data_IF_755136867838
#
_entry.id   IF_755136867838
#
_cell.length_a   1.000
_cell.length_b   1.000
_cell.length_c   1.000
_cell.angle_alpha   90.00
_cell.angle_beta   90.00
_cell.angle_gamma   90.00
#
_symmetry.space_group_name_H-M   'P 1'
#
loop_
_entity.id
_entity.type
_entity.pdbx_description
1 polymer ?
#
# COMPACT_ATOMS: atom_id res chain seq x y z
N UNK A 1 26.01 -24.76 -1.58
CA UNK A 1 24.70 -23.91 -1.76
C UNK A 1 24.30 -22.68 -0.53
N UNK A 2 24.29 -21.53 -0.91
CA UNK A 2 24.16 -20.27 0.54
C UNK A 2 22.60 -20.85 0.83
N UNK A 3 22.39 -21.22 1.98
CA UNK A 3 21.31 -21.58 2.47
C UNK A 3 20.61 -20.22 3.47
N UNK A 4 21.78 -19.16 3.26
CA UNK A 4 21.47 -17.93 3.78
C UNK A 4 20.81 -17.11 2.49
N UNK A 5 20.70 -17.34 1.24
CA UNK A 5 20.16 -16.77 0.38
C UNK A 5 18.55 -17.60 0.24
N UNK A 6 18.69 -18.74 0.29
CA UNK A 6 17.11 -19.47 0.48
C UNK A 6 16.02 -18.35 1.88
N UNK A 7 17.19 -18.46 2.83
CA UNK A 7 16.46 -17.51 4.04
C UNK A 7 15.78 -15.60 3.43
N UNK A 8 17.13 -15.19 2.81
CA UNK A 8 16.95 -14.37 2.40
C UNK A 8 15.54 -14.13 1.05
N UNK A 9 15.35 -15.09 0.28
CA UNK A 9 14.52 -15.26 -0.57
C UNK A 9 12.82 -14.75 0.23
N UNK A 10 13.04 -15.99 1.39
CA UNK A 10 11.60 -16.37 1.94
C UNK A 10 11.10 -14.97 3.10
N UNK A 11 12.36 -14.58 3.97
CA UNK A 11 12.02 -13.79 4.96
C UNK A 11 11.76 -12.27 4.58
N UNK A 12 13.34 -12.25 3.55
CA UNK A 12 13.81 -10.10 3.30
C UNK A 12 12.71 -9.76 2.01
N UNK A 13 12.85 -11.13 1.20
CA UNK A 13 11.98 -10.26 -0.23
C UNK A 13 11.14 -10.93 -0.29
N UNK A 14 10.62 -12.37 0.41
CA UNK A 14 8.97 -13.04 0.70
C UNK A 14 8.76 -12.11 1.87
N UNK A 15 7.42 -12.92 3.02
CA UNK A 15 6.99 -11.92 3.53
C UNK A 15 7.04 -13.32 5.23
N UNK A 16 7.95 -13.15 5.20
CA UNK A 16 8.43 -15.05 6.51
C UNK A 16 8.24 -16.36 5.46
N UNK A 17 9.12 -17.02 5.72
CA UNK A 17 8.66 -18.18 5.36
C UNK A 17 7.47 -19.22 6.53
N UNK A 18 6.98 -19.89 5.61
CA UNK A 18 6.20 -21.04 5.87
C UNK A 18 7.05 -22.07 6.50
N UNK A 19 6.55 -23.15 7.43
CA UNK A 19 7.16 -24.53 7.75
C UNK A 19 7.49 -25.32 6.38
N UNK A 20 8.67 -25.58 6.32
CA UNK A 20 8.99 -25.93 4.79
C UNK A 20 9.33 -25.84 3.33
N UNK A 21 8.72 -24.19 3.84
CA UNK A 21 9.16 -23.48 2.60
C UNK A 21 10.46 -23.14 2.31
N UNK A 22 11.17 -22.70 2.71
CA UNK A 22 13.01 -22.32 2.90
C UNK A 22 13.70 -23.72 2.09
N UNK A 23 12.79 -25.20 2.79
CA UNK A 23 13.70 -26.78 1.98
C UNK A 23 13.29 -26.58 1.14
N UNK A 24 12.26 -26.63 -0.05
CA UNK A 24 11.72 -26.18 -1.10
C UNK A 24 12.71 -25.28 -2.09
N UNK A 25 13.22 -24.61 -1.68
CA UNK A 25 13.93 -23.14 -2.13
C UNK A 25 15.56 -23.68 -2.61
N UNK A 26 16.09 -24.26 -3.65
CA UNK A 26 17.10 -24.76 -4.77
C UNK A 26 17.82 -23.63 -5.19
N UNK A 27 17.01 -23.13 -5.80
CA UNK A 27 17.47 -21.60 -6.48
C UNK A 27 16.84 -20.28 -5.68
N UNK A 28 17.60 -20.01 -4.91
CA UNK A 28 17.11 -18.60 -3.97
C UNK A 28 16.36 -17.44 -4.96
N UNK A 29 17.21 -17.12 -6.51
CA UNK A 29 16.48 -15.96 -7.17
C UNK A 29 15.56 -16.47 -8.07
N UNK A 30 15.79 -17.90 -8.58
CA UNK A 30 14.89 -18.31 -9.72
C UNK A 30 13.32 -18.16 -9.11
N UNK A 31 13.14 -18.35 -7.82
CA UNK A 31 12.12 -19.09 -6.81
C UNK A 31 11.42 -17.66 -6.85
N UNK A 32 12.57 -16.66 -6.33
CA UNK A 32 11.44 -15.50 -6.64
C UNK A 32 11.28 -14.82 -8.08
N UNK A 33 11.60 -14.95 -9.00
CA UNK A 33 11.93 -14.56 -10.55
C UNK A 33 10.13 -15.47 -10.64
N UNK A 34 10.06 -16.85 -10.63
CA UNK A 34 8.80 -17.53 -11.02
C UNK A 34 7.68 -17.08 -10.63
N UNK A 35 7.60 -16.47 -9.32
CA UNK A 35 6.63 -15.95 -8.57
C UNK A 35 5.81 -14.34 -9.32
N UNK A 36 7.35 -13.96 -10.46
CA UNK A 36 6.90 -12.86 -11.33
C UNK A 36 5.88 -13.36 -13.02
N UNK A 37 5.29 -14.75 -12.87
CA UNK A 37 4.85 -15.07 -13.53
C UNK A 37 3.74 -16.07 -13.39
N UNK A 38 3.87 -16.31 -12.17
CA UNK A 38 2.49 -17.14 -11.57
C UNK A 38 1.56 -15.80 -11.90
N UNK A 39 0.11 -16.51 -11.68
CA UNK A 39 -1.42 -15.74 -12.23
C UNK A 39 -0.96 -15.06 -10.98
N UNK A 40 -2.11 -14.28 -10.46
CA UNK A 40 -2.78 -13.95 -8.80
C UNK A 40 -3.95 -14.88 -9.09
N UNK A 41 -3.45 -15.32 -7.65
CA UNK A 41 -4.58 -16.25 -7.18
C UNK A 41 -5.12 -15.59 -6.26
N UNK A 42 -6.39 -14.82 -6.03
CA UNK A 42 -7.04 -14.04 -4.93
C UNK A 42 -8.43 -14.26 -5.17
N UNK A 43 -8.86 -15.23 -5.02
CA UNK A 43 -10.44 -15.34 -5.39
C UNK A 43 -11.06 -15.04 -4.34
N UNK A 44 -10.97 -14.79 -3.18
CA UNK A 44 -11.98 -14.54 -1.90
C UNK A 44 -11.50 -12.76 -1.99
N UNK A 45 -10.85 -12.14 -2.65
CA UNK A 45 -10.95 -10.36 -2.87
C UNK A 45 -11.61 -10.03 -3.74
N UNK A 46 -12.30 -10.99 -4.68
CA UNK A 46 -12.53 -10.66 -5.84
C UNK A 46 -13.94 -10.58 -5.94
N UNK A 47 -14.91 -11.28 -4.27
CA UNK A 47 -16.35 -11.21 -4.50
C UNK A 47 -16.37 -9.64 -3.53
N UNK A 48 -15.25 -9.32 -2.88
CA UNK A 48 -15.51 -8.44 -2.05
C UNK A 48 -16.23 -6.98 -2.84
N UNK A 49 -17.38 -6.09 -2.46
CA UNK A 49 -17.65 -5.29 -3.59
C UNK A 49 -16.69 -4.36 -3.87
N UNK A 50 -17.07 -3.48 -4.90
CA UNK A 50 -15.95 -2.49 -5.46
C UNK A 50 -16.27 -1.05 -4.80
N UNK A 51 -15.18 -0.02 -5.21
CA UNK A 51 -15.71 1.28 -4.97
C UNK A 51 -16.67 2.07 -5.52
N UNK A 52 -17.24 1.80 -6.61
CA UNK A 52 -18.75 1.85 -6.97
C UNK A 52 -19.84 1.26 -5.90
N UNK A 53 -19.30 0.65 -5.33
CA UNK A 53 -20.54 0.17 -4.53
C UNK A 53 -20.62 0.77 -3.50
N UNK A 54 -19.27 1.05 -2.72
CA UNK A 54 -19.38 1.47 -1.42
C UNK A 54 -19.43 3.05 -2.34
N UNK A 55 -19.69 3.50 -2.87
CA UNK A 55 -20.02 5.03 -3.50
C UNK A 55 -21.63 4.87 -3.14
N UNK A 56 -21.92 3.97 -3.78
CA UNK A 56 -23.74 4.13 -3.74
C UNK A 56 -24.03 3.89 -2.12
N UNK A 57 -23.60 3.09 -0.83
CA UNK A 57 -23.86 2.68 0.11
C UNK A 57 -23.45 4.15 0.43
N UNK A 58 -21.92 4.97 0.47
CA UNK A 58 -21.91 6.47 1.32
C UNK A 58 -23.04 7.38 0.60
N UNK A 59 -23.69 7.32 -0.72
CA UNK A 59 -24.80 7.78 -0.59
C UNK A 59 -26.29 7.89 -0.13
N UNK A 60 -26.12 6.71 0.11
CA UNK A 60 -27.78 6.37 1.13
C UNK A 60 -27.25 6.27 2.40
N UNK A 61 -25.92 6.21 3.02
CA UNK A 61 -26.07 6.94 4.02
C UNK A 61 -25.81 8.20 4.39
N UNK A 62 -25.45 8.76 3.46
CA UNK A 62 -25.26 10.64 3.82
C UNK A 62 -26.77 10.98 3.32
N UNK A 63 -27.92 10.50 2.89
CA UNK A 63 -29.35 10.46 2.42
C UNK A 63 -29.94 10.46 3.56
N UNK A 64 -29.97 9.57 4.15
CA UNK A 64 -30.71 8.85 5.89
C UNK A 64 -29.98 9.42 7.05
N UNK A 65 -28.72 10.09 6.91
CA UNK A 65 -28.29 11.01 8.20
C UNK A 65 -28.74 12.57 7.76
N UNK A 66 -29.20 12.69 6.34
CA UNK A 66 -30.02 14.52 6.15
C UNK A 66 -31.55 14.12 6.45
N UNK A 67 -32.09 13.02 6.32
CA UNK A 67 -33.54 13.15 6.72
C UNK A 67 -33.68 12.64 7.93
N UNK A 68 -32.37 12.10 8.98
CA UNK A 68 -33.16 12.30 10.23
C UNK A 68 -32.62 13.49 10.90
N UNK A 69 -31.68 14.34 10.19
CA UNK A 69 -31.67 15.82 10.41
C UNK A 69 -33.20 16.89 10.09
N UNK A 70 -33.95 16.38 9.16
CA UNK A 70 -34.63 17.31 8.83
C UNK A 70 -36.06 16.74 9.39
N UNK A 71 -36.16 15.37 9.47
CA UNK A 71 -37.66 14.71 10.11
C UNK A 71 -37.74 14.53 11.73
N UNK A 72 -37.26 14.28 12.36
CA UNK A 72 -36.52 13.33 13.58
C UNK A 72 -35.79 12.29 13.47
N UNK A 73 -35.60 11.45 14.33
CA UNK A 73 -34.96 10.63 13.92
C UNK A 73 -35.01 9.28 13.26
N UNK A 74 -34.88 9.38 11.77
CA UNK A 74 -35.07 7.90 11.06
C UNK A 74 -34.04 6.98 11.30
N UNK A 75 -35.04 5.60 12.10
CA UNK A 75 -33.90 4.53 12.56
C UNK A 75 -32.96 4.09 10.85
N UNK A 76 -31.67 3.71 11.16
CA UNK A 76 -31.01 3.17 9.68
C UNK A 76 -29.75 3.74 9.71
N UNK A 77 -29.33 5.14 10.06
CA UNK A 77 -28.22 5.26 9.95
C UNK A 77 -26.75 4.75 10.85
N UNK A 78 -27.53 4.67 11.78
CA UNK A 78 -26.21 3.33 12.61
C UNK A 78 -26.21 2.18 12.43
N UNK A 79 -27.32 1.46 11.56
CA UNK A 79 -27.13 0.08 11.08
C UNK A 79 -26.02 -0.03 10.10
N UNK A 80 -26.39 1.05 8.95
CA UNK A 80 -25.83 1.19 8.07
C UNK A 80 -24.35 1.50 8.28
N UNK A 81 -23.93 2.15 9.00
CA UNK A 81 -22.72 3.06 9.22
C UNK A 81 -21.96 2.03 10.52
N UNK A 82 -22.40 0.73 11.24
CA UNK A 82 -22.35 -0.49 11.55
C UNK A 82 -21.51 -1.43 10.44
N UNK A 83 -22.44 -1.79 9.56
CA UNK A 83 -22.11 -2.57 8.25
C UNK A 83 -21.31 -2.59 7.52
N UNK A 84 -20.93 -1.28 7.56
CA UNK A 84 -19.92 -0.69 6.22
C UNK A 84 -18.46 -0.69 7.63
N UNK A 85 -18.89 -0.28 8.52
CA UNK A 85 -17.36 -0.42 8.88
C UNK A 85 -16.73 -1.77 9.69
N UNK A 86 -18.05 -3.29 9.90
CA UNK A 86 -17.68 -4.65 10.03
C UNK A 86 -16.79 -4.94 8.42
N UNK A 87 -17.93 -4.72 7.04
CA UNK A 87 -16.93 -4.87 6.14
C UNK A 87 -15.91 -4.58 5.88
N UNK A 88 -15.04 -3.45 6.42
CA UNK A 88 -13.63 -3.14 6.14
C UNK A 88 -12.76 -3.94 7.04
N UNK A 89 -13.10 -4.37 7.95
CA UNK A 89 -13.21 -5.15 8.88
C UNK A 89 -12.83 -6.34 8.85
N UNK A 90 -13.92 -6.99 8.02
CA UNK A 90 -13.63 -8.18 7.17
C UNK A 90 -12.54 -7.84 6.12
N UNK A 91 -12.54 -7.41 5.17
CA UNK A 91 -11.57 -7.33 3.74
C UNK A 91 -10.10 -6.77 4.60
N UNK A 92 -9.91 -5.95 5.79
CA UNK A 92 -8.71 -6.26 6.11
C UNK A 92 -8.24 -7.40 6.68
N UNK A 93 -9.28 -8.50 7.11
CA UNK A 93 -8.45 -9.73 7.58
C UNK A 93 -8.05 -10.50 6.29
N UNK A 94 -9.32 -10.04 5.14
CA UNK A 94 -9.10 -10.92 3.90
C UNK A 94 -8.32 -10.78 3.09
N UNK A 95 -7.44 -9.48 3.20
CA UNK A 95 -5.93 -8.83 2.81
C UNK A 95 -4.81 -9.88 3.52
N UNK A 96 -4.90 -9.96 4.83
CA UNK A 96 -3.94 -10.79 5.42
C UNK A 96 -4.15 -12.09 5.53
N UNK A 97 -5.39 -12.82 5.37
CA UNK A 97 -5.25 -14.14 5.03
C UNK A 97 -4.57 -14.41 3.36
N UNK A 98 -5.46 -13.81 2.59
CA UNK A 98 -4.66 -13.69 1.42
C UNK A 98 -2.80 -14.00 0.89
N UNK A 99 -2.33 -12.62 1.85
CA UNK A 99 -0.76 -12.55 1.95
C UNK A 99 -0.25 -13.97 3.05
N UNK A 100 -0.94 -14.24 4.26
CA UNK A 100 -0.72 -15.14 4.73
C UNK A 100 -0.81 -16.73 3.69
N UNK A 101 -1.32 -16.90 3.22
CA UNK A 101 -1.78 -17.78 2.30
C UNK A 101 -1.12 -18.08 1.25
N UNK A 102 -0.56 -16.95 0.59
CA UNK A 102 0.26 -16.73 -0.69
C UNK A 102 1.42 -17.58 -0.77
N UNK A 103 1.40 -18.52 -2.37
CA UNK A 103 2.86 -19.05 -2.60
C UNK A 103 3.55 -18.03 -3.46
N UNK A 104 2.87 -16.86 -3.38
CA UNK A 104 3.64 -15.37 -4.18
C UNK A 104 4.18 -14.68 -3.58
N UNK A 105 4.60 -14.88 -2.01
CA UNK A 105 4.74 -14.15 -1.09
C UNK A 105 5.61 -12.51 -1.61
N UNK A 106 6.59 -12.59 -2.01
CA UNK A 106 7.16 -11.64 -2.66
C UNK A 106 6.86 -10.30 -3.63
N UNK A 107 5.53 -11.40 -4.44
CA UNK A 107 4.09 -10.31 -4.85
C UNK A 107 3.35 -9.69 -3.98
N UNK A 108 2.80 -10.58 -2.79
CA UNK A 108 2.01 -10.05 -1.49
C UNK A 108 3.02 -9.08 -0.92
N UNK A 109 4.04 -9.18 -1.10
CA UNK A 109 5.35 -7.95 0.07
C UNK A 109 5.47 -6.39 -1.29
N UNK A 110 5.49 -6.67 -2.21
CA UNK A 110 5.43 -5.50 -3.73
C UNK A 110 4.02 -4.47 -3.59
N UNK A 111 3.06 -5.48 -3.39
CA UNK A 111 1.54 -4.81 -2.93
C UNK A 111 1.45 -4.03 -1.51
N UNK A 112 2.31 -4.99 -0.84
CA UNK A 112 2.42 -3.62 0.82
C UNK A 112 2.99 -2.50 0.35
N UNK A 113 4.19 -2.32 -0.27
CA UNK A 113 4.97 -1.43 -0.86
C UNK A 113 4.29 -0.38 -1.27
N UNK A 114 3.62 -1.19 -2.25
CA UNK A 114 3.02 0.38 -3.17
C UNK A 114 1.71 0.97 -2.66
N UNK A 115 1.17 -0.34 -1.70
CA UNK A 115 0.04 0.35 -1.12
C UNK A 115 0.33 1.39 -0.11
N UNK A 116 1.69 1.26 0.24
CA UNK A 116 2.35 2.61 1.04
C UNK A 116 2.58 3.86 0.48
N UNK A 117 3.49 3.31 -0.52
CA UNK A 117 4.06 3.92 -1.83
C UNK A 117 2.39 4.91 -2.08
N UNK A 118 1.38 4.82 -2.24
CA UNK A 118 0.42 5.74 -2.52
C UNK A 118 -0.85 5.56 -1.53
N UNK A 119 0.00 6.08 -0.38
CA UNK A 119 -0.84 5.69 0.72
C UNK A 119 -1.87 6.49 1.29
N UNK A 120 -2.99 6.41 1.15
CA UNK A 120 -4.44 7.02 1.91
C UNK A 120 -4.81 6.89 3.24
N UNK A 121 -5.39 8.20 3.76
CA UNK A 121 -5.57 7.53 5.07
C UNK A 121 -6.99 7.36 5.61
N UNK A 122 -7.29 6.67 6.43
CA UNK A 122 -8.65 6.43 6.98
C UNK A 122 -9.08 7.63 8.02
N UNK A 123 -8.03 8.35 8.04
CA UNK A 123 -8.53 9.55 9.07
C UNK A 123 -9.11 10.61 8.16
N UNK A 124 -9.17 10.72 7.36
CA UNK A 124 -9.71 11.32 6.34
C UNK A 124 -10.95 10.78 5.96
N UNK A 125 -12.50 10.79 6.93
CA UNK A 125 -13.59 9.92 6.70
C UNK A 125 -14.67 9.80 5.33
N UNK A 126 -14.08 10.73 4.32
CA UNK A 126 -14.80 10.72 3.18
C UNK A 126 -13.59 10.02 1.95
N UNK A 127 -12.30 9.31 2.61
CA UNK A 127 -11.70 8.68 1.66
C UNK A 127 -11.85 7.18 2.13
N UNK A 128 -12.26 7.16 3.73
CA UNK A 128 -11.64 5.78 4.45
C UNK A 128 -12.55 4.69 3.56
N UNK A 129 -13.61 4.50 3.25
CA UNK A 129 -14.32 3.32 2.87
C UNK A 129 -13.54 2.81 1.28
N UNK A 130 -12.53 4.09 1.11
CA UNK A 130 -11.89 3.25 -0.52
C UNK A 130 -10.66 2.85 -0.60
N UNK A 131 -9.89 3.23 0.84
CA UNK A 131 -8.61 2.85 1.12
C UNK A 131 -7.95 1.04 0.88
N UNK A 132 -8.93 0.54 1.52
CA UNK A 132 -8.71 -0.75 1.30
C UNK A 132 -9.51 -1.56 -0.61
N UNK A 133 -10.51 -0.92 -1.03
CA UNK A 133 -10.33 -1.03 -2.38
C UNK A 133 -9.02 -0.15 -3.35
N UNK A 134 -8.73 0.47 -3.00
CA UNK A 134 -7.99 1.00 -3.70
C UNK A 134 -6.56 0.01 -3.80
N UNK A 135 -6.04 -0.82 -2.86
CA UNK A 135 -5.26 -1.45 -3.52
C UNK A 135 -5.53 -2.30 -4.39
N UNK A 136 -7.19 -3.17 -3.87
CA UNK A 136 -7.69 -4.50 -4.98
C UNK A 136 -7.74 -3.78 -6.41
N UNK A 137 -8.49 -2.64 -6.66
CA UNK A 137 -8.53 -2.27 -7.87
C UNK A 137 -7.17 -1.62 -8.62
N UNK A 138 -6.85 -0.69 -7.79
CA UNK A 138 -5.56 0.15 -8.61
C UNK A 138 -3.95 -0.68 -8.30
N UNK A 139 -3.92 -1.35 -7.53
CA UNK A 139 -2.47 -1.45 -6.66
C UNK A 139 -2.28 -3.20 -7.50
N UNK A 140 -3.02 -4.30 -7.13
CA UNK A 140 -2.79 -5.60 -7.16
C UNK A 140 -2.69 -5.64 -8.64
N UNK A 141 -3.55 -5.13 -9.40
CA UNK A 141 -4.01 -5.89 -10.97
C UNK A 141 -2.31 -5.33 -11.64
N UNK A 142 -1.85 -4.07 -11.56
CA UNK A 142 -0.78 -3.69 -12.08
C UNK A 142 0.69 -4.09 -11.03
N UNK A 143 0.92 -4.58 -10.03
CA UNK A 143 1.87 -5.03 -9.38
C UNK A 143 2.87 -5.26 -10.21
N UNK A 144 2.79 -6.19 -11.25
CA UNK A 144 3.85 -6.30 -12.27
C UNK A 144 3.72 -6.02 -13.45
N UNK A 145 2.81 -5.01 -13.54
CA UNK A 145 2.46 -4.39 -15.55
C UNK A 145 3.36 -2.79 -15.31
N UNK A 146 3.19 -2.24 -15.66
CA UNK A 146 3.88 -0.78 -16.33
C UNK A 146 3.39 0.00 -15.13
N UNK A 147 4.17 0.72 -14.76
CA UNK A 147 3.95 2.09 -13.50
C UNK A 147 3.35 3.07 -13.86
N UNK A 148 3.39 3.54 -15.14
CA UNK A 148 2.34 4.33 -15.58
C UNK A 148 0.72 3.81 -15.63
N UNK A 149 0.64 2.78 -15.75
CA UNK A 149 -0.67 2.23 -15.63
C UNK A 149 -1.49 1.98 -13.75
N UNK A 150 -0.63 1.74 -13.04
CA UNK A 150 -0.61 2.17 -11.71
C UNK A 150 -0.90 3.16 -11.79
N UNK A 151 -0.12 4.06 -11.81
CA UNK A 151 0.03 5.09 -11.22
C UNK A 151 -1.40 5.96 -11.99
N UNK A 152 -1.87 5.73 -13.39
CA UNK A 152 -2.81 6.39 -13.77
C UNK A 152 -4.53 5.90 -12.61
N UNK A 153 -4.08 4.01 -12.50
CA UNK A 153 -5.10 3.80 -11.88
C UNK A 153 -5.86 4.73 -10.35
N UNK A 154 -4.43 4.76 -9.81
CA UNK A 154 -4.48 4.76 -8.57
C UNK A 154 -5.14 6.84 -8.72
N UNK A 155 -4.11 7.21 -9.38
CA UNK A 155 -4.91 8.75 -9.30
C UNK A 155 -6.08 8.96 -9.42
N UNK A 156 -6.78 7.96 -10.21
CA UNK A 156 -8.20 8.19 -10.80
C UNK A 156 -8.61 7.72 -9.47
N UNK A 157 -8.64 6.34 -8.92
CA UNK A 157 -9.43 6.18 -7.47
C UNK A 157 -9.82 7.19 -7.05
N UNK A 158 -11.26 6.35 -6.38
CA UNK A 158 -12.30 7.47 -5.58
C UNK A 158 -10.77 7.82 -4.12
N UNK A 159 -10.60 6.53 -3.79
CA UNK A 159 -9.48 7.21 -2.35
C UNK A 159 -8.78 7.87 -2.78
N UNK A 160 -8.34 8.16 -3.31
CA UNK A 160 -6.98 9.27 -3.99
C UNK A 160 -7.44 10.75 -4.11
N UNK A 161 -8.33 10.47 -4.72
CA UNK A 161 -9.18 11.66 -5.31
C UNK A 161 -9.93 12.55 -4.47
N UNK A 162 -10.50 11.48 -3.04
CA UNK A 162 -11.02 12.24 -2.05
C UNK A 162 -10.28 12.52 -1.07
N UNK A 163 -8.63 11.66 -0.80
CA UNK A 163 -7.97 11.91 -0.04
C UNK A 163 -7.20 12.80 0.44
N UNK A 164 -7.30 13.76 -0.98
CA UNK A 164 -6.23 14.67 -1.63
C UNK A 164 -7.00 15.69 -2.09
N UNK A 165 -8.65 15.43 -2.04
CA UNK A 165 -9.74 17.05 -2.09
C UNK A 165 -9.69 17.08 -3.57
N UNK A 166 -9.03 16.20 -4.22
CA UNK A 166 -9.33 16.59 -5.81
C UNK A 166 -10.81 16.79 -6.15
N UNK A 167 -11.57 15.73 -5.89
CA UNK A 167 -13.08 15.91 -5.86
C UNK A 167 -13.67 17.22 -5.82
N UNK A 168 -12.93 17.85 -5.37
CA UNK A 168 -13.34 19.47 -4.88
C UNK A 168 -12.83 20.16 -5.78
N UNK A 169 -11.53 20.15 -6.83
CA UNK A 169 -10.57 21.07 -7.00
C UNK A 169 -11.74 21.41 -8.68
N UNK A 170 -11.99 22.57 -9.07
CA UNK A 170 -12.44 23.63 -10.14
C UNK A 170 -11.19 24.22 -10.89
N UNK A 171 -11.00 24.25 -11.98
CA UNK A 171 -10.19 25.53 -12.68
C UNK A 171 -11.00 26.58 -12.27
N UNK A 172 -10.07 27.68 -11.84
CA UNK A 172 -10.73 29.01 -11.92
C UNK A 172 -11.34 29.48 -12.98
N UNK A 173 -10.99 29.43 -14.17
CA UNK A 173 -11.36 29.83 -15.47
C UNK A 173 -12.83 28.42 -16.15
N UNK A 174 -12.64 27.68 -15.69
CA UNK A 174 -13.67 26.89 -15.28
C UNK A 174 -14.98 27.29 -15.68
N UNK A 175 -15.96 26.39 -16.62
CA UNK A 175 -17.71 26.84 -16.95
C UNK A 175 -18.44 26.97 -15.42
N UNK A 176 -17.81 26.17 -14.68
CA UNK A 176 -18.27 25.89 -13.15
C UNK A 176 -17.89 27.25 -12.23
N UNK A 177 -16.97 27.39 -12.42
CA UNK A 177 -16.12 28.58 -11.49
C UNK A 177 -16.94 30.00 -11.99
N UNK A 178 -16.65 30.17 -13.27
CA UNK A 178 -17.26 31.07 -14.11
C UNK A 178 -18.52 31.56 -13.71
N UNK A 179 -19.66 30.62 -13.73
CA UNK A 179 -21.42 30.56 -13.05
C UNK A 179 -21.02 30.63 -11.77
N UNK A 180 -20.72 29.85 -10.78
CA UNK A 180 -20.61 30.47 -9.77
C UNK A 180 -20.34 31.79 -8.85
N UNK A 181 -18.97 32.34 -9.44
CA UNK A 181 -18.59 33.50 -9.01
C UNK A 181 -19.72 34.52 -10.02
N UNK A 182 -20.56 34.35 -10.76
CA UNK A 182 -21.68 35.08 -11.63
C UNK A 182 -22.83 35.31 -10.59
N UNK A 183 -23.02 33.72 -9.90
CA UNK A 183 -24.27 33.72 -9.24
C UNK A 183 -24.29 34.52 -7.18
N UNK A 184 -22.64 34.14 -7.09
CA UNK A 184 -22.41 34.68 -5.71
C UNK A 184 -20.68 35.01 -5.66
N UNK A 185 -20.43 36.25 -6.11
CA UNK A 185 -19.31 36.58 -6.26
C UNK A 185 -17.82 36.31 -5.21
N UNK A 186 -18.73 35.77 -3.67
CA UNK A 186 -18.34 35.72 -2.53
C UNK A 186 -17.93 34.23 -2.19
N UNK A 187 -18.30 33.23 -3.69
CA UNK A 187 -17.95 31.86 -3.63
C UNK A 187 -16.74 31.57 -4.71
N UNK A 188 -15.93 31.48 -4.25
CA UNK A 188 -14.41 31.03 -4.94
C UNK A 188 -14.42 29.47 -5.12
N UNK A 189 -14.61 29.38 -6.47
CA UNK A 189 -14.22 27.85 -6.28
C UNK A 189 -12.81 27.49 -6.72
N UNK A 190 -12.16 27.21 -5.85
CA UNK A 190 -10.63 27.21 -5.91
C UNK A 190 -9.82 25.99 -6.75
N UNK A 191 -8.82 25.95 -7.51
CA UNK A 191 -7.63 24.85 -7.18
C UNK A 191 -6.93 24.37 -6.15
N UNK A 192 -7.06 22.96 -6.40
CA UNK A 192 -6.69 22.65 -5.43
C UNK A 192 -4.97 21.54 -5.71
N UNK A 193 -4.17 22.36 -5.40
CA UNK A 193 -2.88 20.97 -5.88
C UNK A 193 -1.92 20.18 -5.02
N UNK A 194 -3.20 19.95 -4.08
CA UNK A 194 -2.71 18.67 -3.12
C UNK A 194 -2.34 17.52 -4.41
N UNK A 195 -3.45 17.14 -4.78
CA UNK A 195 -2.91 15.73 -5.82
C UNK A 195 -2.21 16.32 -6.74
N UNK A 196 -1.82 16.95 -7.34
CA UNK A 196 -0.93 17.77 -8.34
C UNK A 196 0.78 17.41 -7.48
N UNK A 197 0.97 18.20 -6.38
CA UNK A 197 1.87 18.05 -4.84
C UNK A 197 2.20 16.48 -4.80
N UNK A 198 1.36 15.65 -5.03
CA UNK A 198 1.68 14.76 -3.96
C UNK A 198 2.41 13.74 -5.63
N UNK A 199 1.38 13.64 -6.41
CA UNK A 199 2.07 13.15 -7.67
C UNK A 199 3.30 13.73 -8.21
N UNK A 200 4.12 14.74 -7.97
CA UNK A 200 4.91 15.35 -8.23
C UNK A 200 6.16 14.62 -7.49
N UNK A 201 6.16 15.02 -6.47
CA UNK A 201 6.84 14.95 -5.12
C UNK A 201 6.94 13.40 -4.41
N UNK A 202 5.87 12.76 -4.41
CA UNK A 202 6.11 11.51 -3.47
C UNK A 202 5.77 10.27 -4.33
N UNK A 203 4.77 10.57 -5.27
CA UNK A 203 4.38 9.53 -6.16
C UNK A 203 5.32 9.31 -7.00
N UNK A 204 6.43 9.85 -8.16
CA UNK A 204 6.55 10.27 -9.35
C UNK A 204 8.40 10.20 -8.69
N UNK A 205 8.88 11.96 -8.64
CA UNK A 205 9.68 12.43 -9.26
C UNK A 205 10.88 12.76 -7.71
N UNK A 206 10.16 12.69 -6.77
CA UNK A 206 11.01 12.53 -5.65
C UNK A 206 10.76 14.18 -5.01
N UNK A 207 10.99 14.70 -3.49
CA UNK A 207 11.51 15.83 -3.80
C UNK A 207 12.65 16.47 -4.32
N UNK A 208 13.57 16.09 -4.76
CA UNK A 208 14.54 16.52 -5.87
C UNK A 208 14.43 16.39 -6.91
N UNK A 209 13.01 16.02 -7.32
CA UNK A 209 12.76 15.82 -9.02
C UNK A 209 13.17 17.20 -9.76
N UNK A 210 13.41 17.78 -9.49
CA UNK A 210 13.62 19.16 -9.78
C UNK A 210 12.18 19.78 -10.89
N UNK A 211 10.99 19.89 -10.50
CA UNK A 211 10.02 20.67 -10.52
C UNK A 211 9.90 21.89 -9.67
N UNK A 212 8.72 22.42 -10.22
CA UNK A 212 8.66 23.86 -9.76
C UNK A 212 7.60 24.21 -9.02
N UNK A 213 6.80 25.36 -8.31
CA UNK A 213 5.83 25.34 -7.53
C UNK A 213 4.75 25.37 -9.18
N UNK A 214 5.21 26.42 -10.28
CA UNK A 214 4.44 26.08 -11.40
C UNK A 214 4.09 24.99 -11.83
N UNK A 215 4.68 23.89 -12.12
CA UNK A 215 4.59 22.64 -12.44
C UNK A 215 3.58 22.11 -11.75
N UNK A 216 3.34 22.29 -9.88
CA UNK A 216 2.26 21.77 -9.23
C UNK A 216 0.99 22.82 -9.67
N UNK A 217 1.49 23.43 -10.04
CA UNK A 217 0.05 24.78 -10.71
C UNK A 217 -0.52 24.19 -11.65
N UNK A 218 0.06 24.21 -12.54
CA UNK A 218 -0.12 23.40 -14.24
C UNK A 218 -0.74 22.11 -14.06
N UNK A 219 -0.23 20.93 -13.61
CA UNK A 219 -0.79 19.94 -13.42
C UNK A 219 -2.09 19.80 -12.64
N UNK A 220 -1.80 20.76 -11.79
CA UNK A 220 -3.10 20.98 -10.67
C UNK A 220 -4.60 21.08 -11.83
N UNK A 221 -3.98 22.29 -12.55
CA UNK A 221 -5.10 22.55 -13.84
C UNK A 221 -5.43 21.15 -14.57
N UNK A 222 -4.39 20.89 -14.71
CA UNK A 222 -4.85 19.15 -15.96
C UNK A 222 -5.36 18.55 -15.48
N UNK A 223 -5.75 17.85 -14.05
CA UNK A 223 -6.50 17.22 -13.56
C UNK A 223 -7.42 17.53 -12.74
N UNK A 224 -7.90 18.98 -12.69
CA UNK A 224 -9.20 19.68 -12.60
C UNK A 224 -10.65 18.98 -13.08
N UNK A 225 -11.61 18.69 -12.27
CA UNK A 225 -12.60 17.99 -13.13
C UNK A 225 -12.63 16.37 -12.62
N UNK A 226 -11.06 15.64 -12.58
CA UNK A 226 -11.22 13.94 -11.93
C UNK A 226 -11.74 13.67 -10.87
N UNK A 227 -12.87 13.52 -11.07
CA UNK A 227 -13.62 13.22 -9.83
C UNK A 227 -14.69 11.64 -9.76
N UNK A 228 -15.45 11.62 -8.50
CA UNK A 228 -16.75 10.84 -8.14
C UNK A 228 -18.01 10.97 -9.07
N UNK A 229 -18.79 10.09 -9.40
CA UNK A 229 -20.36 10.20 -9.31
C UNK A 229 -20.78 10.72 -8.11
N UNK A 230 -21.60 11.94 -8.09
CA UNK A 230 -22.23 12.31 -7.20
C UNK A 230 -23.79 11.72 -6.93
N UNK A 231 -24.60 11.90 -6.06
CA UNK A 231 -26.09 11.88 -6.06
C UNK A 231 -27.07 11.71 -7.05
N UNK A 232 -27.17 12.82 -8.03
CA UNK A 232 -27.67 13.37 -8.57
C UNK A 232 -27.25 12.54 -10.53
N UNK A 233 -25.68 12.32 -10.50
CA UNK A 233 -25.81 11.35 -11.34
C UNK A 233 -26.18 9.56 -11.24
N UNK A 234 -26.28 9.06 -10.14
CA UNK A 234 -26.97 8.01 -9.58
C UNK A 234 -28.51 8.71 -9.75
N UNK A 235 -29.18 9.54 -9.72
CA UNK A 235 -30.46 9.64 -10.58
C UNK A 235 -30.80 9.75 -11.33
N UNK A 236 -29.89 10.12 -12.66
CA UNK A 236 -29.60 10.63 -13.61
C UNK A 236 -29.54 9.59 -14.86
N UNK A 237 -29.05 9.00 -13.98
CA UNK A 237 -28.27 7.50 -15.20
C UNK A 237 -27.50 6.39 -13.68
N UNK A 238 -27.41 5.26 -14.53
CA UNK A 238 -26.57 4.60 -13.26
C UNK A 238 -25.02 4.77 -13.43
N UNK A 239 -24.37 5.01 -13.09
CA UNK A 239 -22.28 5.42 -13.22
C UNK A 239 -22.23 3.75 -13.37
N UNK A 240 -21.33 3.46 -14.40
CA UNK A 240 -20.64 2.21 -14.76
C UNK A 240 -19.41 2.12 -13.89
N UNK A 241 -18.60 2.89 -13.22
CA UNK A 241 -17.34 3.19 -12.72
C UNK A 241 -17.71 4.39 -11.73
N UNK A 242 -16.52 4.20 -10.76
CA UNK A 242 -16.48 4.83 -9.55
C UNK A 242 -15.46 6.44 -10.11
N UNK A 243 -14.99 6.27 -10.88
CA UNK A 243 -14.70 7.55 -11.41
C UNK A 243 -14.82 8.20 -12.81
N UNK A 244 -15.08 10.03 -12.74
CA UNK A 244 -15.87 10.91 -13.43
C UNK A 244 -14.85 11.91 -13.86
N UNK A 245 -15.16 11.71 -15.09
CA UNK A 245 -14.70 13.46 -15.56
C UNK A 245 -15.71 14.43 -15.59
N UNK A 246 -15.40 16.06 -14.66
CA UNK A 246 -16.55 17.12 -15.35
C UNK A 246 -15.62 18.03 -15.45
N UNK A 247 -16.04 17.98 -16.91
CA UNK A 247 -15.89 18.63 -18.31
C UNK A 247 -15.89 20.25 -17.99
N UNK A 248 -16.97 20.66 -17.55
CA UNK A 248 -17.03 21.51 -16.87
C UNK A 248 -16.85 22.46 -15.55
N UNK A 249 -15.62 21.90 -15.00
CA UNK A 249 -15.17 22.37 -13.77
C UNK A 249 -13.57 21.87 -14.26
N UNK A 250 -13.52 21.62 -15.01
CA UNK A 250 -11.96 21.13 -16.11
C UNK A 250 -11.33 22.44 -16.58
N UNK A 251 -10.53 23.35 -15.95
CA UNK A 251 -9.35 24.55 -16.52
C UNK A 251 -8.93 24.06 -18.14
N UNK A 252 -9.37 24.71 -18.57
CA UNK A 252 -9.11 24.82 -20.26
C UNK A 252 -8.02 25.47 -20.77
N UNK A 253 -7.36 25.55 -21.85
CA UNK A 253 -5.49 25.87 -22.39
C UNK A 253 -4.86 24.55 -21.84
N UNK A 254 -3.73 24.85 -23.10
CA UNK A 254 -2.50 24.06 -22.87
C UNK A 254 -1.69 24.05 -21.88
N UNK A 255 -1.37 23.28 -21.52
CA UNK A 255 -0.45 23.28 -19.87
C UNK A 255 1.08 23.25 -20.73
N UNK A 256 1.70 23.51 -19.65
CA UNK A 256 3.61 23.24 -19.40
C UNK A 256 3.66 22.86 -18.24
N UNK A 257 4.22 21.44 -18.15
CA UNK A 257 4.42 20.88 -17.11
C UNK A 257 5.85 19.87 -17.48
N UNK A 258 6.70 20.42 -16.80
CA UNK A 258 8.22 20.16 -16.59
C UNK A 258 8.70 20.33 -18.22
N UNK A 259 8.75 21.89 -18.54
CA UNK A 259 8.69 21.94 -19.62
C UNK A 259 8.17 21.63 -20.98
N UNK A 260 7.50 20.16 -20.89
CA UNK A 260 6.85 19.82 -22.17
C UNK A 260 5.23 20.54 -21.87
N UNK A 261 5.15 20.97 -23.21
CA UNK A 261 3.65 21.16 -23.63
C UNK A 261 2.72 20.31 -24.18
N UNK A 262 1.41 20.14 -23.05
CA UNK A 262 0.29 19.68 -23.51
C UNK A 262 -0.80 20.50 -24.22
N UNK A 263 -1.06 19.58 -25.24
CA UNK A 263 -2.38 20.25 -25.47
C UNK A 263 -3.85 20.17 -24.71
N UNK A 264 -4.93 20.87 -25.19
CA UNK A 264 -6.11 21.31 -24.55
C UNK A 264 -7.23 19.72 -25.23
N UNK A 265 -6.85 19.04 -24.16
CA UNK A 265 -7.00 17.44 -24.61
C UNK A 265 -8.19 16.87 -23.51
N UNK A 266 -9.17 17.93 -22.72
CA UNK A 266 -9.78 17.24 -20.81
C UNK A 266 -9.23 16.30 -20.42
N UNK A 267 -9.75 15.38 -20.18
CA UNK A 267 -9.10 14.35 -19.34
C UNK A 267 -7.69 13.80 -20.04
N UNK A 268 -7.48 13.07 -21.11
CA UNK A 268 -6.36 13.19 -21.98
C UNK A 268 -5.35 14.02 -21.48
N UNK A 269 -5.25 15.32 -21.67
CA UNK A 269 -4.48 16.35 -20.74
C UNK A 269 -3.45 15.80 -19.89
N UNK A 270 -4.16 15.17 -18.33
CA UNK A 270 -3.66 14.89 -17.35
C UNK A 270 -3.49 13.50 -17.72
N UNK A 271 -3.98 12.80 -18.04
CA UNK A 271 -3.33 11.32 -18.23
C UNK A 271 -2.13 11.29 -19.15
N UNK A 272 -1.51 12.06 -20.23
CA UNK A 272 -0.95 12.20 -21.23
C UNK A 272 0.34 13.12 -20.33
N UNK A 273 0.67 13.64 -19.40
CA UNK A 273 1.28 14.04 -18.28
C UNK A 273 1.84 13.14 -17.09
N UNK A 274 0.80 12.26 -16.69
CA UNK A 274 0.97 11.15 -15.45
C UNK A 274 1.88 10.02 -16.87
N UNK A 275 1.54 9.81 -17.84
CA UNK A 275 2.52 9.25 -18.73
C UNK A 275 4.29 9.26 -18.90
N UNK A 276 4.22 10.96 -19.18
CA UNK A 276 5.61 11.19 -18.94
C UNK A 276 6.14 11.28 -17.86
N UNK A 277 5.58 11.28 -16.85
CA UNK A 277 5.99 11.59 -15.23
C UNK A 277 6.46 9.85 -14.71
N UNK A 278 5.86 9.15 -15.03
CA UNK A 278 6.13 7.59 -15.02
C UNK A 278 6.93 7.20 -15.58
N UNK A 279 7.49 7.76 -16.72
CA UNK A 279 9.15 7.36 -17.53
C UNK A 279 10.16 7.98 -16.86
N UNK A 280 9.76 9.73 -16.38
CA UNK A 280 11.01 10.33 -16.22
C UNK A 280 12.42 9.95 -15.26
N UNK A 281 13.23 10.27 -15.88
CA UNK A 281 14.73 9.40 -15.17
C UNK A 281 14.45 10.06 -13.49
N UNK A 282 13.56 11.43 -13.35
CA UNK A 282 14.09 11.24 -11.72
C UNK A 282 12.61 9.91 -11.24
N UNK A 283 11.97 9.87 -11.88
CA UNK A 283 10.83 9.20 -11.25
C UNK A 283 11.49 7.30 -11.03
N UNK A 284 11.90 7.28 -12.14
CA UNK A 284 13.19 5.80 -11.80
C UNK A 284 14.09 5.94 -11.40
N UNK A 285 14.91 6.82 -11.19
CA UNK A 285 15.83 6.47 -9.97
C UNK A 285 15.21 6.91 -8.33
N UNK A 286 14.17 7.48 -7.92
CA UNK A 286 13.08 7.94 -7.04
C UNK A 286 12.76 6.40 -6.29
N UNK A 287 11.85 5.98 -7.34
CA UNK A 287 10.95 4.88 -6.89
C UNK A 287 11.71 3.61 -6.60
N UNK A 288 12.92 3.48 -8.13
CA UNK A 288 13.78 2.47 -7.45
C UNK A 288 14.53 2.53 -6.32
N UNK A 289 14.80 3.17 -5.99
CA UNK A 289 15.90 3.64 -4.53
C UNK A 289 14.41 3.04 -3.35
N UNK A 290 13.17 3.80 -3.18
CA UNK A 290 12.35 3.51 -1.91
C UNK A 290 12.36 2.00 -2.53
N UNK A 291 11.87 1.04 -3.47
CA UNK A 291 11.88 -0.40 -3.57
C UNK A 291 13.10 -1.16 -3.08
N UNK A 292 14.27 -0.26 -3.41
CA UNK A 292 15.65 -1.11 -3.14
C UNK A 292 15.80 -1.05 -1.30
N UNK A 293 15.35 0.34 -1.19
CA UNK A 293 15.50 0.31 0.42
C UNK A 293 14.72 -0.40 1.23
N UNK A 294 13.14 -0.86 0.71
CA UNK A 294 12.55 -1.52 1.29
C UNK A 294 12.90 -3.30 1.39
N UNK A 295 13.62 -3.43 0.50
CA UNK A 295 13.48 -4.83 0.45
C UNK A 295 15.29 -5.24 0.86
N UNK A 296 16.72 -4.36 1.13
CA UNK A 296 17.78 -4.44 0.63
C UNK A 296 18.30 -4.19 1.88
N UNK A 297 18.13 -2.59 2.61
CA UNK A 297 18.87 -1.93 3.68
C UNK A 297 18.33 -0.39 3.32
N UNK A 298 18.36 0.23 4.74
CA UNK A 298 18.00 1.33 4.79
C UNK A 298 18.72 2.55 3.72
N UNK A 299 20.09 2.16 4.09
CA UNK A 299 20.77 2.94 2.38
C UNK A 299 21.04 1.78 1.76
N UNK A 300 20.61 1.72 0.17
CA UNK A 300 20.54 0.67 -0.24
C UNK A 300 22.03 0.95 -1.29
N UNK A 301 22.62 0.71 -1.79
CA UNK A 301 23.94 0.25 -2.58
C UNK A 301 23.08 1.50 -3.73
N UNK A 302 24.39 2.14 -4.30
CA UNK A 302 24.21 3.27 -5.30
C UNK A 302 23.95 2.19 -6.90
N UNK A 303 24.90 1.58 -6.67
CA UNK A 303 24.88 0.54 -8.31
C UNK A 303 23.59 -0.16 -8.35
N UNK A 304 22.86 -0.92 -6.97
CA UNK A 304 21.75 -0.96 -7.33
C UNK A 304 20.88 -0.33 -8.11
N UNK A 305 20.49 0.54 -7.16
CA UNK A 305 19.37 1.86 -7.29
C UNK A 305 19.62 2.12 -8.92
N UNK A 306 21.19 2.16 -9.38
CA UNK A 306 21.20 2.80 -11.34
C UNK A 306 20.95 1.48 -11.98
N UNK A 307 21.34 0.15 -11.32
CA UNK A 307 20.48 -0.28 -12.81
C UNK A 307 19.29 -0.97 -12.73
N UNK A 308 18.58 -0.59 -11.88
CA UNK A 308 16.87 -0.73 -11.45
C UNK A 308 16.76 0.68 -12.51
N UNK A 309 17.25 1.70 -12.01
CA UNK A 309 16.33 2.67 -13.05
C UNK A 309 16.71 2.77 -14.33
N UNK A 310 18.26 2.10 -14.59
CA UNK A 310 18.52 1.49 -16.19
C UNK A 310 16.78 0.80 -16.86
N UNK A 311 17.45 -0.44 -16.06
CA UNK A 311 16.20 -1.05 -16.16
C UNK A 311 14.80 -0.07 -16.11
N UNK A 312 14.55 0.25 -15.53
CA UNK A 312 12.61 1.12 -15.37
C UNK A 312 12.95 1.90 -17.06
N UNK A 313 13.88 2.55 -17.19
CA UNK A 313 13.58 3.86 -18.25
C UNK A 313 13.93 2.74 -19.81
N UNK A 314 14.58 1.82 -19.70
CA UNK A 314 14.65 0.98 -21.00
C UNK A 314 13.16 0.12 -21.12
N UNK A 315 12.83 -0.72 -20.19
CA UNK A 315 11.31 -1.23 -20.09
C UNK A 315 9.90 -0.23 -20.20
N UNK A 316 10.40 1.42 -20.24
CA UNK A 316 9.25 2.01 -19.83
C UNK A 316 8.16 1.65 -18.49
N UNK A 317 8.82 1.40 -17.77
CA UNK A 317 8.68 1.46 -15.98
C UNK A 317 7.87 -0.04 -15.65
N UNK A 318 8.14 -0.95 -17.17
CA UNK A 318 7.88 -2.30 -16.20
C UNK A 318 8.18 -3.03 -15.48
N UNK A 319 7.59 -3.21 -14.07
CA UNK A 319 7.65 -3.33 -12.49
C UNK A 319 8.13 -4.73 -12.67
N UNK A 320 7.77 -5.51 -13.13
CA UNK A 320 8.26 -6.98 -13.01
C UNK A 320 9.65 -7.37 -13.62
N UNK A 321 9.99 -6.40 -14.68
CA UNK A 321 11.41 -6.30 -15.21
C UNK A 321 12.18 -5.91 -14.67
N UNK A 322 12.01 -5.08 -13.22
CA UNK A 322 12.51 -4.23 -12.28
C UNK A 322 13.05 -4.85 -11.53
N UNK A 323 12.00 -5.54 -10.72
CA UNK A 323 12.11 -6.46 -9.62
C UNK A 323 13.10 -7.67 -10.11
N UNK A 324 13.11 -7.95 -11.69
CA UNK A 324 13.93 -9.02 -11.95
C UNK A 324 15.54 -8.84 -11.91
N UNK A 325 15.71 -7.08 -12.06
CA UNK A 325 16.54 -6.22 -12.05
C UNK A 325 17.56 -6.45 -10.88
N UNK A 326 16.36 -6.04 -10.12
CA UNK A 326 17.06 -6.48 -8.47
C UNK A 326 16.97 -7.49 -8.08
N UNK A 327 16.55 -8.62 -8.24
CA UNK A 327 16.49 -10.16 -7.75
C UNK A 327 17.69 -10.59 -8.27
N UNK A 328 18.46 -9.58 -9.87
CA UNK A 328 19.78 -10.75 -10.21
C UNK A 328 20.71 -10.02 -9.57
N UNK A 329 20.69 -8.86 -8.56
CA UNK A 329 22.16 -7.95 -8.61
C UNK A 329 22.66 -8.30 -7.13
N UNK A 330 23.71 -8.77 -7.45
CA UNK A 330 24.39 -9.11 -6.17
C UNK A 330 24.35 -8.61 -5.03
N UNK A 331 24.78 -7.05 -5.27
CA UNK A 331 24.16 -6.52 -4.05
C UNK A 331 23.11 -6.34 -3.26
N UNK A 332 22.14 -7.12 -3.90
CA UNK A 332 20.70 -7.60 -2.94
C UNK A 332 21.02 -8.50 -2.24
N UNK A 333 21.86 -9.68 -2.31
CA UNK A 333 22.63 -10.53 -1.48
C UNK A 333 23.41 -10.69 -0.71
N UNK A 334 24.10 -9.38 -0.05
CA UNK A 334 25.44 -9.22 0.62
C UNK A 334 24.74 -9.60 1.77
N UNK A 335 25.73 -9.43 2.84
CA UNK A 335 25.81 -10.04 4.14
C UNK A 335 25.08 -8.85 4.88
N UNK A 336 25.28 -7.47 4.70
CA UNK A 336 24.83 -6.20 4.98
C UNK A 336 23.21 -5.80 4.74
N UNK A 337 22.54 -6.80 3.86
CA UNK A 337 21.68 -6.62 3.02
C UNK A 337 20.44 -7.53 4.51
N UNK A 338 19.75 -6.18 5.40
CA UNK A 338 18.70 -6.67 6.08
C UNK A 338 18.14 -5.54 6.58
N UNK A 339 17.09 -5.91 7.33
CA UNK A 339 15.72 -4.63 7.06
C UNK A 339 15.06 -5.53 8.20
N UNK A 340 14.81 -4.48 9.45
CA UNK A 340 13.89 -4.30 10.40
C UNK A 340 12.51 -4.46 10.05
N UNK A 341 11.84 -5.28 10.70
CA UNK A 341 10.21 -6.19 9.88
C UNK A 341 9.36 -4.56 10.69
N UNK A 342 8.30 -4.43 9.34
CA UNK A 342 7.53 -3.11 10.29
C UNK A 342 6.23 -3.83 11.57
N UNK A 343 5.54 -3.00 12.16
CA UNK A 343 4.64 -4.29 12.47
C UNK A 343 3.56 -5.09 11.48
N UNK A 344 3.19 -4.69 10.49
CA UNK A 344 2.58 -5.62 9.76
C UNK A 344 3.72 -6.79 9.18
N UNK A 345 4.84 -6.59 8.79
CA UNK A 345 5.69 -7.18 8.26
C UNK A 345 5.72 -8.13 9.55
N UNK A 346 5.93 -8.10 10.36
CA UNK A 346 6.25 -8.86 11.58
C UNK A 346 5.21 -9.80 12.04
N UNK A 347 3.55 -9.88 11.85
CA UNK A 347 2.46 -9.99 11.83
C UNK A 347 2.58 -11.32 10.86
N UNK A 348 2.90 -10.79 9.80
CA UNK A 348 2.47 -11.79 8.54
C UNK A 348 3.68 -12.25 8.64
N UNK A 349 4.66 -12.31 9.50
CA UNK A 349 5.74 -13.82 8.90
C UNK A 349 5.58 -14.25 10.44
N UNK A 350 5.22 -13.71 11.35
CA UNK A 350 4.96 -14.55 12.45
C UNK A 350 3.44 -15.34 12.34
N UNK A 351 2.39 -14.90 11.66
CA UNK A 351 1.44 -16.11 11.49
C UNK A 351 1.79 -17.07 10.20
N UNK A 352 2.59 -16.35 9.14
CA UNK A 352 3.29 -17.39 8.03
C UNK A 352 4.23 -18.37 9.36
N UNK A 353 5.26 -18.37 10.49
CA UNK A 353 6.00 -19.14 10.76
C UNK A 353 5.29 -20.12 11.38
N UNK A 354 4.08 -20.02 11.53
CA UNK A 354 3.23 -20.46 12.60
C UNK A 354 2.44 -20.27 14.06
N UNK A 355 2.32 -19.03 14.11
CA UNK A 355 1.12 -17.90 14.40
C UNK A 355 -0.19 -17.95 14.35
N UNK A 356 -1.35 -17.87 14.80
CA UNK A 356 -2.41 -17.92 14.31
C UNK A 356 -3.06 -16.48 13.83
N UNK A 357 -4.19 -16.14 13.11
CA UNK A 357 -5.25 -15.23 13.10
C UNK A 357 -6.51 -15.41 13.70
N UNK A 358 -6.76 -15.36 14.37
CA UNK A 358 -8.40 -15.43 14.53
C UNK A 358 -9.56 -14.89 13.96
N UNK A 359 -9.69 -15.57 12.77
CA UNK A 359 -10.90 -15.10 12.14
C UNK A 359 -12.03 -15.17 11.96
N UNK A 360 -12.19 -15.32 13.65
CA UNK A 360 -13.74 -14.99 14.45
C UNK A 360 -13.77 -13.52 14.96
N UNK A 361 -12.32 -12.52 14.85
CA UNK A 361 -11.97 -10.97 15.29
C UNK A 361 -11.35 -10.96 14.82
N UNK A 362 -11.57 -9.99 13.76
CA UNK A 362 -10.94 -9.06 12.44
C UNK A 362 -10.61 -7.73 12.99
N UNK A 363 -11.25 -7.22 14.28
CA UNK A 363 -11.01 -6.15 15.22
C UNK A 363 -9.63 -6.14 16.18
N UNK A 364 -9.39 -7.64 16.35
CA UNK A 364 -8.21 -8.38 16.96
C UNK A 364 -6.97 -7.61 16.31
N UNK A 365 -6.78 -8.15 15.06
CA UNK A 365 -5.48 -7.81 14.01
C UNK A 365 -5.45 -6.50 13.84
N UNK A 366 -6.33 -5.51 14.15
CA UNK A 366 -6.46 -4.01 13.67
C UNK A 366 -6.20 -3.61 15.32
N UNK A 367 -6.40 -4.04 16.10
CA UNK A 367 -6.35 -3.59 17.48
C UNK A 367 -4.19 -4.07 18.14
N UNK A 368 -4.08 -5.26 17.24
CA UNK A 368 -2.47 -5.49 17.41
C UNK A 368 -1.83 -4.59 16.59
N UNK A 369 -1.99 -4.38 15.80
CA UNK A 369 -1.35 -3.49 14.81
C UNK A 369 -0.77 -2.08 15.18
N UNK A 370 -2.49 -1.65 15.36
CA UNK A 370 -2.50 -0.58 16.62
C UNK A 370 -1.56 -0.11 17.87
N UNK A 371 -1.50 -1.31 18.46
CA UNK A 371 -0.66 -1.74 19.58
C UNK A 371 0.82 -1.15 19.11
N UNK A 372 1.32 -1.43 18.11
CA UNK A 372 2.61 -1.71 17.58
C UNK A 372 2.97 -0.42 16.88
N UNK A 373 1.96 0.55 16.46
CA UNK A 373 2.15 2.03 15.83
C UNK A 373 2.11 1.66 14.61
N UNK A 374 1.52 0.37 13.84
CA UNK A 374 1.11 0.84 12.44
C UNK A 374 -0.33 0.60 12.34
N UNK A 375 -1.34 1.26 12.98
CA UNK A 375 -2.58 1.33 12.18
C UNK A 375 -3.21 0.72 10.80
N UNK A 376 -3.82 0.09 10.74
CA UNK A 376 -3.81 -0.40 8.89
C UNK A 376 -4.84 0.38 7.77
N UNK A 377 -3.83 1.12 6.81
CA UNK A 377 -4.19 2.42 5.90
C UNK A 377 -4.92 3.64 7.22
N UNK A 378 -3.58 3.87 8.54
CA UNK A 378 -3.68 4.56 8.76
C UNK A 378 -2.22 5.66 9.04
N UNK A 379 -1.69 5.90 7.71
CA UNK A 379 -0.18 6.98 7.55
C UNK A 379 -0.61 8.64 7.98
N UNK A 380 0.26 8.91 8.60
CA UNK A 380 0.16 10.34 9.45
C UNK A 380 -0.09 11.64 8.11
N UNK A 381 0.53 11.13 7.11
CA UNK A 381 0.88 11.84 5.97
C UNK A 381 1.06 11.39 4.89
N UNK A 382 0.54 11.90 3.56
CA UNK A 382 0.36 11.18 1.87
C UNK A 382 1.94 10.34 2.01
N UNK A 383 2.81 10.25 2.57
CA UNK A 383 4.42 9.93 2.61
C UNK A 383 3.77 8.00 2.55
N UNK A 384 2.94 7.97 3.47
CA UNK A 384 3.03 6.68 4.01
C UNK A 384 3.62 6.26 5.15
N UNK A 385 3.99 5.22 5.66
CA UNK A 385 4.29 4.81 6.59
C UNK A 385 5.67 4.59 6.78
N UNK A 386 6.69 5.05 7.53
CA UNK A 386 8.41 5.18 7.45
C UNK A 386 8.70 3.57 7.32
N UNK A 387 10.33 3.65 6.51
CA UNK A 387 10.46 2.13 5.86
C UNK A 387 11.60 2.10 6.91
N UNK A 388 12.60 2.76 7.45
CA UNK A 388 13.71 2.71 7.97
C UNK A 388 13.17 2.14 9.53
N UNK A 389 14.56 1.38 9.77
CA UNK A 389 14.28 1.02 10.69
C UNK A 389 14.00 1.42 12.46
N UNK A 390 15.07 2.79 12.46
CA UNK A 390 14.54 3.65 13.57
C UNK A 390 13.54 4.04 13.69
N UNK A 391 12.26 4.09 13.33
CA UNK A 391 10.96 4.62 13.66
C UNK A 391 10.27 3.09 14.39
N UNK A 392 10.85 2.14 14.48
CA UNK A 392 10.09 0.92 14.57
C UNK A 392 10.91 0.09 15.68
N UNK A 393 12.17 0.61 16.12
CA UNK A 393 13.35 -0.25 16.65
C UNK A 393 13.56 0.42 18.23
N UNK A 394 12.97 1.18 18.39
CA UNK A 394 12.70 1.74 19.91
C UNK A 394 12.08 1.41 20.54
N UNK A 395 12.52 1.96 22.53
CA UNK A 395 12.23 0.91 23.40
C UNK A 395 11.13 0.51 23.49
N UNK A 396 10.21 1.71 23.40
CA UNK A 396 8.26 1.45 23.34
C UNK A 396 8.19 0.71 22.23
N UNK A 397 8.27 0.93 21.61
CA UNK A 397 8.19 -0.04 20.36
C UNK A 397 8.43 -1.74 20.42
N UNK A 398 10.02 -1.79 20.91
CA UNK A 398 10.19 -3.35 21.17
C UNK A 398 9.44 -4.04 22.26
N UNK A 399 8.83 -3.32 23.39
CA UNK A 399 8.22 -3.91 24.43
C UNK A 399 6.89 -3.58 24.44
N UNK A 400 6.39 -3.42 23.16
CA UNK A 400 4.89 -3.67 22.23
C UNK A 400 5.01 -5.04 21.66
N UNK A 401 6.03 -5.08 21.00
CA UNK A 401 6.30 -5.89 19.89
C UNK A 401 6.43 -7.73 20.88
N UNK A 402 6.90 -7.55 22.52
CA UNK A 402 7.28 -8.48 23.41
C UNK A 402 5.81 -8.94 23.66
N UNK A 403 4.83 -7.65 24.11
CA UNK A 403 3.65 -8.27 24.28
C UNK A 403 3.03 -8.98 23.16
N UNK A 404 3.42 -8.38 21.85
CA UNK A 404 2.34 -8.88 21.06
C UNK A 404 3.02 -10.30 20.55
N UNK A 405 4.17 -10.40 20.35
CA UNK A 405 4.80 -12.39 20.59
C UNK A 405 3.67 -12.77 21.08
N UNK A 406 4.01 -12.69 22.93
CA UNK A 406 3.23 -13.32 23.64
C UNK A 406 1.85 -13.46 23.30
N UNK A 407 0.64 -12.44 22.94
CA UNK A 407 -0.61 -12.84 22.47
C UNK A 407 -0.84 -13.84 21.45
N UNK A 408 0.29 -13.55 20.61
CA UNK A 408 0.14 -14.68 18.44
C UNK A 408 0.67 -15.92 19.66
N UNK A 409 1.64 -15.90 20.22
CA UNK A 409 1.64 -17.44 21.39
C UNK A 409 0.36 -17.89 21.73
N UNK A 410 0.10 -17.36 22.64
CA UNK A 410 -1.36 -17.46 23.54
C UNK A 410 -2.44 -18.00 22.12
N UNK A 411 -2.21 -17.50 21.01
CA UNK A 411 -3.11 -18.20 19.94
C UNK A 411 -3.08 -19.38 19.79
N UNK A 412 -1.87 -19.69 19.70
CA UNK A 412 -1.84 -21.12 19.48
C UNK A 412 -1.96 -22.22 19.53
N UNK A 413 -3.03 -23.41 19.40
CA UNK A 413 -3.05 -24.80 20.02
C UNK A 413 -2.03 -25.29 20.55
N UNK A 414 -2.01 -25.82 21.85
CA UNK A 414 -0.80 -26.59 22.46
C UNK A 414 -0.75 -27.61 21.26
N UNK A 415 -1.09 -28.39 20.72
CA UNK A 415 -0.90 -29.79 20.02
C UNK A 415 -0.35 -29.44 18.49
N UNK A 416 0.40 -27.44 18.37
CA UNK A 416 0.61 -26.95 17.53
C UNK A 416 2.32 -26.41 17.68
N UNK A 417 2.52 -26.36 19.73
CA UNK A 417 3.47 -25.37 20.00
C UNK A 417 5.17 -26.20 19.39
N UNK A 418 5.40 -25.93 18.77
CA UNK A 418 6.99 -26.54 18.20
C UNK A 418 7.74 -25.39 18.44
N UNK A 419 8.57 -24.55 19.32
CA UNK A 419 8.89 -23.06 19.00
C UNK A 419 10.44 -23.84 18.61
N UNK A 420 11.37 -24.76 18.70
CA UNK A 420 12.53 -25.37 17.85
C UNK A 420 12.25 -26.09 16.31
N UNK A 421 10.94 -26.16 16.45
CA UNK A 421 10.49 -26.89 15.32
C UNK A 421 10.66 -25.37 13.71
N UNK A 422 9.89 -24.91 14.15
CA UNK A 422 9.48 -23.71 14.27
C UNK A 422 10.51 -22.45 13.72
N UNK A 423 11.46 -22.61 14.07
CA UNK A 423 13.07 -21.57 14.26
C UNK A 423 13.60 -22.22 13.27
N UNK A 424 13.53 -23.92 13.23
CA UNK A 424 14.41 -24.50 11.99
C UNK A 424 13.90 -24.18 10.95
N UNK A 425 12.33 -24.20 10.85
CA UNK A 425 11.39 -24.39 9.54
C UNK A 425 11.97 -22.78 9.09
N UNK A 426 11.82 -21.47 10.02
CA UNK A 426 12.07 -20.46 9.18
C UNK A 426 13.16 -19.79 9.22
N UNK A 427 14.01 -20.24 9.25
CA UNK A 427 16.18 -19.57 9.56
C UNK A 427 16.79 -20.86 9.30
N UNK A 428 16.57 -22.17 9.23
CA UNK A 428 17.33 -23.66 8.71
C UNK A 428 18.62 -23.84 9.49
N UNK A 429 19.44 -23.24 9.30
CA UNK A 429 21.10 -23.36 10.20
C UNK A 429 21.07 -22.25 10.48
N UNK A 430 20.74 -21.09 9.98
CA UNK A 430 21.23 -19.48 10.28
C UNK A 430 20.79 -19.00 11.72
N UNK A 431 19.44 -19.72 12.37
CA UNK A 431 19.74 -18.74 13.70
C UNK A 431 21.08 -19.32 14.54
N UNK A 432 21.05 -17.92 15.28
CA UNK A 432 22.26 -17.82 16.36
C UNK A 432 21.97 -18.61 17.40
N UNK A 433 23.36 -19.19 17.91
CA UNK A 433 23.07 -20.08 19.42
C UNK A 433 22.68 -19.16 20.30
N UNK A 434 22.28 -18.39 20.66
CA UNK A 434 21.78 -17.45 21.64
C UNK A 434 20.95 -17.79 21.43
N UNK A 435 19.83 -17.58 20.68
CA UNK A 435 18.67 -17.62 20.59
C UNK A 435 18.25 -18.83 20.41
N UNK A 436 18.56 -20.01 19.99
CA UNK A 436 18.67 -21.53 20.08
C UNK A 436 18.48 -22.01 20.87
N UNK A 437 19.67 -21.54 22.51
CA UNK A 437 19.75 -21.71 23.59
C UNK A 437 18.90 -21.17 24.45
N UNK A 438 18.45 -19.85 24.03
CA UNK A 438 17.29 -19.03 24.58
C UNK A 438 15.90 -20.27 24.75
N UNK A 439 15.42 -20.56 23.37
CA UNK A 439 14.59 -21.63 23.03
C UNK A 439 14.61 -23.19 23.65
N UNK A 440 15.79 -23.61 24.06
CA UNK A 440 15.95 -24.67 24.88
C UNK A 440 15.55 -24.77 26.28
N UNK A 441 15.83 -23.45 26.46
CA UNK A 441 15.60 -23.08 28.28
C UNK A 441 13.97 -22.79 28.40
N UNK A 442 13.40 -22.49 27.57
CA UNK A 442 12.00 -21.73 27.64
C UNK A 442 11.28 -22.64 29.11
N UNK A 443 10.38 -22.09 29.88
CA UNK A 443 9.66 -22.31 30.83
C UNK A 443 8.91 -23.41 30.20
N UNK A 444 8.46 -23.37 29.23
CA UNK A 444 6.97 -23.64 28.15
C UNK A 444 7.42 -23.81 26.58
N UNK A 445 6.87 -24.86 25.88
CA UNK A 445 6.40 -24.73 24.22
C UNK A 445 6.14 -23.30 23.90
N UNK A 446 5.04 -22.92 24.92
CA UNK A 446 4.36 -21.45 24.37
C UNK A 446 5.32 -20.34 24.88
N UNK A 447 6.07 -20.04 25.58
CA UNK A 447 7.19 -19.23 25.76
C UNK A 447 7.97 -19.39 24.97
N UNK A 448 8.65 -20.33 24.51
CA UNK A 448 9.66 -20.76 23.44
C UNK A 448 8.93 -19.93 22.28
N UNK A 449 7.71 -20.24 21.86
CA UNK A 449 7.02 -19.55 20.92
C UNK A 449 7.38 -17.90 20.77
N UNK A 450 6.96 -17.40 22.15
CA UNK A 450 6.53 -15.94 22.33
C UNK A 450 8.12 -15.72 22.13
N UNK A 451 9.37 -16.38 22.90
CA UNK A 451 10.60 -15.80 22.55
C UNK A 451 11.27 -15.34 21.35
N UNK A 452 10.90 -16.93 20.26
CA UNK A 452 11.22 -16.76 19.43
C UNK A 452 11.05 -15.53 18.09
N UNK A 453 9.15 -15.07 18.35
CA UNK A 453 9.02 -13.85 17.77
C UNK A 453 9.58 -12.65 18.53
N UNK A 454 10.02 -12.82 19.81
CA UNK A 454 10.57 -11.43 20.05
C UNK A 454 11.99 -11.45 20.08
N UNK A 455 12.26 -12.78 19.42
CA UNK A 455 13.78 -12.46 19.58
C UNK A 455 14.18 -11.38 18.32
N UNK A 456 16.03 -11.06 18.37
CA UNK A 456 16.50 -9.91 17.48
C UNK A 456 16.40 -10.88 15.68
N UNK A 457 17.14 -12.47 16.06
CA UNK A 457 16.72 -12.95 14.76
C UNK A 457 15.25 -12.57 14.14
N UNK A 458 14.36 -12.57 15.11
CA UNK A 458 12.87 -12.77 13.95
C UNK A 458 12.37 -11.27 14.39
N UNK A 459 13.41 -10.35 14.56
CA UNK A 459 12.95 -8.68 14.32
C UNK A 459 13.23 -8.72 13.37
N UNK A 460 14.90 -8.97 12.62
CA UNK A 460 14.75 -8.90 11.48
C UNK A 460 14.73 -9.38 10.50
N UNK A 461 14.89 -9.02 8.84
CA UNK A 461 14.38 -9.71 8.09
C UNK A 461 15.59 -9.69 7.30
N UNK A 462 16.58 -10.81 7.17
CA UNK A 462 18.29 -11.37 6.85
C UNK A 462 17.61 -12.25 5.44
#
# INVERSE_FOLDING_TARGET
MNRQHAVSAANRFGLGARPGEIDSITDPQEWLLAQLRMPASEPALAELPGSLEYLRQDIALRQTRRESRQRGPAGGAMPLARRQRQAQLHELLLRHQVAVASPTSFRERMVRFWSNHFAVSVDKRVAAPYAAPMEREAIRPHVLGRFADMLLAVETHPAMLRFLDNTRSAGADSKLAVRAHRRNPERELGLNENLAREILELHTLGVQGGYSQADVTELAKAITGWSVPAPQDFERGAPVRAFMFRANAHEGGSRVVMGKRYAEDGLAQGQAVLADLAVHPATARHVSWKIARHLVSDEPPQALVEAMARTWLASGGDLAQVYAALIRHPAAWGESARKFKTPDDYLLSAVRAGGVLDSSRPQALYTLLDRMGQPPFTPRSPAGFADEAAQWSGPDALWKRIQSAQALAEAVPEDRLDPEGTARAIFADTLDEETRSALRRAESPRDGLALLFASPAFQWRI
#
